data_IF_219472648548
#
_entry.id   IF_219472648548
#
_cell.length_a   1.000
_cell.length_b   1.000
_cell.length_c   1.000
_cell.angle_alpha   90.00
_cell.angle_beta   90.00
_cell.angle_gamma   90.00
#
_symmetry.space_group_name_H-M   'P 1'
#
loop_
_entity.id
_entity.type
_entity.pdbx_description
1 polymer ?
#
# COMPACT_ATOMS: atom_id res chain seq x y z
N UNK A 1 16.38 -3.83 -14.91
CA UNK A 1 15.55 -4.50 -13.74
C UNK A 1 14.94 -3.76 -12.20
N UNK A 2 13.62 -3.26 -12.12
CA UNK A 2 13.04 -2.51 -11.41
C UNK A 2 13.21 -2.49 -10.14
N UNK A 3 14.04 -1.93 -9.36
CA UNK A 3 14.12 -1.45 -7.85
C UNK A 3 12.70 -1.41 -7.66
N UNK A 4 11.33 -1.75 -8.32
CA UNK A 4 10.17 -1.29 -7.51
C UNK A 4 10.14 -2.06 -5.77
N UNK A 5 8.98 -1.83 -5.21
CA UNK A 5 8.86 -2.43 -3.71
C UNK A 5 8.39 -3.78 -3.72
N UNK A 6 7.78 -4.01 -4.96
CA UNK A 6 6.78 -5.52 -4.89
C UNK A 6 7.95 -6.35 -5.76
N UNK A 7 8.61 -6.00 -6.35
CA UNK A 7 10.00 -6.97 -6.55
C UNK A 7 10.84 -7.35 -5.37
N UNK A 8 11.22 -6.36 -4.52
CA UNK A 8 12.04 -6.42 -3.46
C UNK A 8 11.26 -7.44 -2.32
N UNK A 9 10.04 -7.12 -2.32
CA UNK A 9 9.51 -8.09 -1.34
C UNK A 9 9.30 -9.58 -1.41
N UNK A 10 8.83 -10.07 -3.16
CA UNK A 10 9.02 -11.00 -3.70
C UNK A 10 10.24 -11.68 -3.52
N UNK A 11 11.14 -11.02 -3.84
CA UNK A 11 12.57 -11.48 -3.76
C UNK A 11 12.90 -11.74 -2.14
N UNK A 12 12.75 -10.96 -1.15
CA UNK A 12 12.87 -11.47 -0.10
C UNK A 12 11.66 -12.53 0.72
N UNK A 13 10.82 -12.70 0.51
CA UNK A 13 9.64 -13.66 0.68
C UNK A 13 10.04 -14.98 0.21
N UNK A 14 10.54 -14.57 -0.91
CA UNK A 14 11.06 -15.97 -1.71
C UNK A 14 9.69 -16.66 -2.51
N UNK A 15 9.94 -17.53 -3.09
CA UNK A 15 8.97 -17.88 -4.77
C UNK A 15 7.78 -18.66 -4.15
N UNK A 16 7.65 -19.10 -2.76
CA UNK A 16 6.29 -19.31 -1.98
C UNK A 16 5.41 -18.20 -2.31
N UNK A 17 6.03 -17.09 -1.91
CA UNK A 17 5.08 -15.96 -2.34
C UNK A 17 4.85 -15.73 -3.42
N UNK A 18 5.49 -15.81 -4.58
CA UNK A 18 5.03 -15.88 -6.00
C UNK A 18 3.73 -16.60 -6.48
N UNK A 19 4.08 -17.82 -6.11
CA UNK A 19 3.00 -18.93 -6.00
C UNK A 19 1.62 -18.74 -5.47
N UNK A 20 1.69 -18.56 -4.16
CA UNK A 20 0.33 -18.06 -3.97
C UNK A 20 -0.36 -16.74 -4.26
N UNK A 21 0.69 -16.03 -4.71
CA UNK A 21 0.11 -14.92 -6.03
C UNK A 21 -0.76 -15.45 -6.66
N UNK A 22 0.13 -16.28 -7.85
CA UNK A 22 -0.01 -16.78 -8.86
C UNK A 22 -1.23 -17.47 -8.91
N UNK A 23 -1.40 -19.01 -7.68
CA UNK A 23 -3.07 -19.51 -7.57
C UNK A 23 -3.93 -18.48 -7.03
N UNK A 24 -3.59 -17.15 -6.56
CA UNK A 24 -5.10 -16.38 -5.90
C UNK A 24 -5.49 -15.69 -7.65
N UNK A 25 -4.42 -15.38 -8.45
CA UNK A 25 -5.29 -14.80 -9.76
C UNK A 25 -5.47 -15.88 -10.75
N UNK A 26 -5.26 -17.39 -10.74
CA UNK A 26 -5.62 -18.36 -11.20
C UNK A 26 -7.22 -18.66 -10.46
N UNK A 27 -7.33 -18.71 -9.70
CA UNK A 27 -8.74 -18.79 -8.93
C UNK A 27 -9.66 -17.79 -9.01
N UNK A 28 -8.99 -16.46 -9.02
CA UNK A 28 -9.92 -15.33 -9.73
C UNK A 28 -10.63 -15.21 -11.06
N UNK A 29 -9.14 -15.49 -12.05
CA UNK A 29 -9.80 -15.49 -13.68
C UNK A 29 -9.90 -14.49 -14.46
N UNK A 30 -9.18 -13.32 -13.21
CA UNK A 30 -8.98 -11.84 -14.54
C UNK A 30 -8.37 -10.94 -13.11
N UNK A 31 -7.56 -10.11 -13.95
CA UNK A 31 -6.53 -9.10 -13.17
C UNK A 31 -7.10 -8.71 -11.47
N UNK A 32 -6.04 -8.40 -10.81
CA UNK A 32 -6.62 -7.81 -9.14
C UNK A 32 -7.36 -6.03 -9.47
N UNK A 33 -8.59 -6.06 -9.28
CA UNK A 33 -9.00 -4.45 -9.56
C UNK A 33 -7.70 -3.51 -8.88
N UNK A 34 -8.06 -2.20 -9.47
CA UNK A 34 -7.31 -1.04 -9.11
C UNK A 34 -8.32 -0.80 -7.35
N UNK A 35 -7.18 -0.49 -6.81
CA UNK A 35 -7.95 0.17 -5.39
C UNK A 35 -8.56 -1.09 -4.45
N UNK A 36 -8.44 -2.38 -4.64
CA UNK A 36 -8.63 -3.68 -3.96
C UNK A 36 -7.50 -4.03 -3.25
N UNK A 37 -7.73 -4.57 -2.48
CA UNK A 37 -6.69 -5.21 -1.24
C UNK A 37 -6.39 -6.86 -1.19
N UNK A 38 -5.43 -7.99 -1.45
CA UNK A 38 -5.70 -8.85 -1.20
C UNK A 38 -4.25 -9.65 0.20
N UNK A 39 -4.64 -10.69 0.50
CA UNK A 39 -3.70 -10.69 1.64
C UNK A 39 -3.19 -11.88 1.44
N UNK A 40 -1.87 -12.71 1.36
CA UNK A 40 -1.24 -13.27 1.75
C UNK A 40 -0.20 -13.96 2.71
N UNK A 41 0.06 -14.88 3.37
CA UNK A 41 0.98 -15.17 4.06
C UNK A 41 2.47 -14.83 4.02
N UNK A 42 3.15 -14.34 4.55
CA UNK A 42 4.75 -13.44 4.29
C UNK A 42 5.67 -14.38 4.00
N UNK A 43 5.76 -15.53 4.50
CA UNK A 43 6.93 -16.21 3.88
C UNK A 43 8.42 -16.23 5.13
N UNK A 44 9.12 -15.44 3.76
CA UNK A 44 10.31 -15.16 4.59
C UNK A 44 10.26 -13.88 5.73
N UNK A 45 9.49 -13.40 5.14
CA UNK A 45 9.40 -11.91 5.59
C UNK A 45 9.01 -11.69 6.71
N UNK A 46 9.93 -10.61 7.50
CA UNK A 46 9.71 -10.62 9.25
C UNK A 46 8.34 -10.18 9.54
N UNK A 47 7.23 -10.46 9.01
CA UNK A 47 5.61 -9.95 9.25
C UNK A 47 4.90 -11.15 9.27
N UNK A 48 3.44 -11.15 9.75
CA UNK A 48 2.65 -11.91 9.45
C UNK A 48 2.13 -11.96 8.21
N UNK A 49 1.71 -11.24 7.75
CA UNK A 49 0.91 -10.90 6.47
C UNK A 49 1.72 -10.00 5.36
N UNK A 50 1.19 -10.33 4.08
CA UNK A 50 1.50 -9.21 3.20
C UNK A 50 0.04 -8.67 2.40
N UNK A 51 -0.30 -7.36 2.39
CA UNK A 51 -1.17 -7.02 1.89
C UNK A 51 -0.96 -6.40 0.18
N UNK A 52 -1.27 -7.21 -0.37
CA UNK A 52 -1.57 -6.34 -1.62
C UNK A 52 -2.36 -5.89 -2.53
N UNK A 53 -2.16 -4.47 -3.40
CA UNK A 53 -3.21 -3.87 -3.84
C UNK A 53 -3.01 -3.28 -5.11
N UNK A 54 -3.48 -3.14 -5.84
CA UNK A 54 -3.04 -2.39 -7.23
C UNK A 54 -3.00 -0.91 -6.97
N UNK A 55 -2.34 -0.11 -7.27
CA UNK A 55 -2.44 1.54 -7.21
C UNK A 55 -3.09 2.12 -8.44
N UNK A 56 -3.22 3.03 -8.64
CA UNK A 56 -3.81 3.82 -10.14
C UNK A 56 -2.33 4.17 -10.67
N UNK A 57 -2.19 4.25 -11.98
CA UNK A 57 -1.36 4.78 -13.30
C UNK A 57 -1.77 6.24 -12.92
N UNK A 58 -0.88 7.27 -12.61
CA UNK A 58 -0.87 8.44 -12.89
C UNK A 58 -0.93 8.99 -14.16
N UNK A 59 -2.38 9.60 -14.39
CA UNK A 59 -2.70 10.23 -15.73
C UNK A 59 -3.30 11.59 -15.89
N UNK A 60 -2.62 12.25 -15.04
CA UNK A 60 -2.81 14.00 -14.77
C UNK A 60 -3.89 14.11 -13.87
N UNK A 61 -4.17 13.48 -13.25
CA UNK A 61 -5.19 13.90 -12.08
C UNK A 61 -6.89 13.90 -12.73
N UNK A 62 -7.34 13.12 -13.66
CA UNK A 62 -8.19 13.43 -14.02
C UNK A 62 -9.38 12.18 -14.53
N UNK A 63 -8.82 10.92 -13.81
CA UNK A 63 -9.37 9.99 -14.63
C UNK A 63 -9.81 8.99 -12.77
N UNK A 64 -9.83 9.61 -12.36
CA UNK A 64 -9.92 9.26 -10.43
C UNK A 64 -8.89 8.94 -9.41
N UNK A 65 -7.99 8.85 -10.26
CA UNK A 65 -6.54 8.72 -9.49
C UNK A 65 -6.33 8.70 -8.00
N UNK A 66 -6.80 9.62 -7.43
CA UNK A 66 -6.73 10.26 -6.02
C UNK A 66 -7.55 9.62 -5.45
N UNK A 67 -8.67 9.15 -6.13
CA UNK A 67 -9.87 8.17 -5.18
C UNK A 67 -9.62 6.80 -5.26
N UNK A 68 -9.02 6.51 -6.40
CA UNK A 68 -8.45 5.06 -6.18
C UNK A 68 -7.56 4.74 -5.38
N UNK A 69 -5.97 5.95 -5.39
CA UNK A 69 -5.49 5.83 -4.54
C UNK A 69 -5.70 5.26 -2.99
N UNK A 70 -6.74 7.06 -2.53
CA UNK A 70 -7.31 6.72 -1.41
C UNK A 70 -8.10 5.02 -1.08
N UNK A 71 -8.53 4.52 -2.26
CA UNK A 71 -9.35 3.22 -1.86
C UNK A 71 -8.02 2.00 -1.54
N UNK A 72 -7.07 2.34 -2.07
CA UNK A 72 -5.91 1.16 -1.74
C UNK A 72 -5.28 1.35 -0.36
N UNK A 73 -5.25 2.56 0.47
CA UNK A 73 -4.86 2.51 1.49
C UNK A 73 -6.05 2.14 2.51
N UNK A 74 -6.93 2.77 2.15
CA UNK A 74 -8.48 2.44 3.02
C UNK A 74 -8.72 1.07 3.07
N UNK A 75 -8.42 -0.21 1.75
CA UNK A 75 -8.52 -1.11 1.65
C UNK A 75 -8.11 -2.34 2.51
N UNK A 76 -6.81 -1.64 2.39
CA UNK A 76 -5.17 -2.60 2.94
C UNK A 76 -5.81 -2.27 4.58
N UNK A 77 -6.28 -0.96 5.17
CA UNK A 77 -6.27 -0.70 6.50
C UNK A 77 -7.23 -1.75 6.88
N UNK A 78 -8.74 -1.56 6.10
CA UNK A 78 -9.83 -2.49 6.65
C UNK A 78 -8.98 -4.09 6.72
N UNK A 79 -8.71 -4.79 5.74
CA UNK A 79 -8.36 -5.87 5.62
C UNK A 79 -7.71 -6.25 6.69
N UNK A 80 -6.41 -5.29 7.02
CA UNK A 80 -5.42 -5.27 8.69
C UNK A 80 -6.46 -5.30 9.48
N UNK A 81 -7.03 -4.77 9.78
CA UNK A 81 -8.36 -4.69 11.01
C UNK A 81 -9.21 -5.90 11.46
N UNK A 82 -9.77 -6.84 10.21
CA UNK A 82 -10.18 -7.95 9.87
C UNK A 82 -8.81 -8.70 10.63
N UNK A 83 -7.86 -8.93 10.33
CA UNK A 83 -6.52 -10.00 10.66
C UNK A 83 -6.29 -9.41 12.09
N UNK A 84 -6.80 -8.82 12.99
CA UNK A 84 -6.81 -8.38 14.28
C UNK A 84 -4.89 -7.95 13.92
N UNK A 85 -4.61 -7.31 12.80
CA UNK A 85 -2.98 -6.96 12.87
C UNK A 85 -3.02 -5.37 13.64
N UNK A 86 -1.88 -5.25 14.99
CA UNK A 86 -1.65 -4.81 15.60
C UNK A 86 -0.80 -3.14 14.76
N UNK A 87 -0.35 -3.72 13.58
CA UNK A 87 0.41 -2.66 13.11
C UNK A 87 0.90 -2.94 11.37
N UNK A 88 0.94 -1.88 10.60
CA UNK A 88 0.28 -1.80 9.70
C UNK A 88 1.81 -0.72 8.90
N UNK A 89 2.49 -1.72 7.73
CA UNK A 89 2.86 -0.51 7.33
C UNK A 89 3.42 -0.69 5.52
N UNK A 90 3.10 1.23 5.52
CA UNK A 90 2.79 1.31 3.86
C UNK A 90 3.98 1.87 3.35
N UNK A 91 4.15 1.75 1.55
CA UNK A 91 5.01 2.28 0.76
C UNK A 91 3.96 3.83 0.64
N UNK A 92 5.21 4.58 -0.73
CA UNK A 92 4.39 5.17 -1.61
C UNK A 92 3.58 5.00 -2.45
N UNK A 93 2.57 4.00 -2.50
CA UNK A 93 1.93 3.57 -3.47
C UNK A 93 1.97 3.88 -4.40
N UNK A 94 2.14 3.90 -5.54
CA UNK A 94 1.92 4.05 -7.15
C UNK A 94 3.22 5.29 -7.39
N UNK A 95 3.76 5.76 -6.27
CA UNK A 95 4.66 7.30 -6.44
C UNK A 95 5.72 6.77 -7.44
N UNK A 96 6.82 5.65 -7.68
CA UNK A 96 7.73 4.75 -8.54
C UNK A 96 7.14 4.80 -10.00
N UNK A 97 6.82 3.35 -10.88
CA UNK A 97 7.12 3.43 -11.95
C UNK A 97 5.81 3.64 -12.67
N UNK A 98 4.51 3.84 -11.66
CA UNK A 98 3.35 4.70 -12.17
C UNK A 98 3.38 6.01 -12.20
N UNK A 99 3.97 6.59 -11.69
CA UNK A 99 4.47 8.18 -12.09
C UNK A 99 3.37 9.30 -11.21
N UNK A 100 2.75 9.04 -9.55
CA UNK A 100 2.08 9.58 -9.23
C UNK A 100 2.65 10.36 -8.33
N UNK A 101 2.22 11.62 -8.58
CA UNK A 101 3.40 12.50 -7.54
C UNK A 101 3.42 12.45 -6.21
N UNK A 102 4.70 12.37 -5.75
CA UNK A 102 5.02 11.56 -4.27
C UNK A 102 4.54 12.45 -3.38
N UNK A 103 4.17 13.88 -3.38
CA UNK A 103 3.42 14.63 -2.35
C UNK A 103 2.21 14.93 -2.54
N UNK A 104 1.69 14.23 -3.12
CA UNK A 104 -0.02 13.69 -3.56
C UNK A 104 -0.30 12.30 -2.79
N UNK A 105 0.78 11.61 -3.28
CA UNK A 105 0.60 10.24 -2.30
C UNK A 105 0.78 10.53 -0.97
N UNK A 106 1.40 11.14 -0.49
CA UNK A 106 1.77 11.28 1.21
C UNK A 106 0.49 12.18 1.58
N UNK A 107 -0.39 13.10 0.56
CA UNK A 107 -1.58 13.37 1.14
C UNK A 107 -2.56 12.69 1.21
N UNK A 108 -2.65 11.74 0.29
CA UNK A 108 -3.58 11.04 0.07
C UNK A 108 -3.58 10.19 1.09
N UNK A 109 -2.79 9.65 1.39
CA UNK A 109 -2.05 8.60 2.36
C UNK A 109 -2.38 9.17 3.88
N UNK A 110 -1.99 10.15 4.17
CA UNK A 110 -1.97 10.90 5.29
C UNK A 110 -3.48 11.12 5.93
N UNK A 111 -4.34 11.48 4.57
CA UNK A 111 -5.03 12.35 4.88
C UNK A 111 -6.28 10.27 4.99
N UNK A 112 -5.94 9.22 4.33
CA UNK A 112 -6.78 8.11 4.59
C UNK A 112 -6.55 7.48 5.71
N UNK A 113 -5.18 7.34 6.56
CA UNK A 113 -4.69 7.01 7.66
C UNK A 113 -5.60 7.33 8.82
N UNK A 114 -5.24 8.81 9.03
CA UNK A 114 -6.29 9.76 9.52
C UNK A 114 -7.66 9.54 9.65
N UNK A 115 -7.78 8.94 8.47
CA UNK A 115 -9.63 9.18 8.34
C UNK A 115 -10.09 8.09 8.99
N UNK A 116 -9.25 6.88 8.46
CA UNK A 116 -9.02 5.47 9.53
C UNK A 116 -9.00 5.53 11.08
N UNK A 117 -8.40 5.92 11.36
CA UNK A 117 -8.26 5.93 12.80
C UNK A 117 -8.72 6.74 13.44
N UNK A 118 -9.93 7.57 13.04
CA UNK A 118 -10.60 8.32 13.82
C UNK A 118 -11.89 7.79 14.06
N UNK A 119 -12.24 6.82 13.07
CA UNK A 119 -13.30 5.95 13.09
C UNK A 119 -13.18 4.44 14.18
N UNK A 120 -11.80 4.07 14.70
CA UNK A 120 -11.83 2.78 15.27
C UNK A 120 -11.50 3.64 16.75
N UNK A 121 -11.71 2.87 17.58
CA UNK A 121 -10.84 3.41 18.89
C UNK A 121 -9.89 1.84 19.03
N UNK A 122 -9.63 1.01 18.37
CA UNK A 122 -8.63 0.25 18.51
C UNK A 122 -6.98 1.22 17.84
N UNK A 123 -6.21 0.54 19.13
CA UNK A 123 -5.24 0.69 18.66
C UNK A 123 -3.99 -0.19 18.00
N UNK A 124 -4.23 1.07 16.46
CA UNK A 124 -3.40 0.17 15.15
C UNK A 124 -1.93 2.03 15.00
N UNK A 125 -1.22 1.17 14.77
CA UNK A 125 0.02 1.86 14.66
C UNK A 125 0.39 1.65 12.92
N UNK A 126 0.13 2.60 12.52
CA UNK A 126 0.48 2.92 10.86
C UNK A 126 2.23 3.69 10.36
N UNK A 127 2.75 2.92 9.76
CA UNK A 127 4.01 3.05 9.31
C UNK A 127 3.42 3.61 7.67
N UNK A 128 4.08 4.93 7.27
CA UNK A 128 4.62 5.42 6.00
C UNK A 128 5.77 5.33 5.50
N UNK A 129 6.23 4.34 4.47
CA UNK A 129 7.43 4.24 4.93
C UNK A 129 8.39 5.15 3.66
N UNK A 130 8.86 5.76 3.35
CA UNK A 130 9.62 6.97 2.92
C UNK A 130 11.51 6.93 2.78
N UNK A 131 11.66 6.78 1.37
CA UNK A 131 13.09 6.38 1.43
C UNK A 131 13.86 7.27 0.19
N UNK A 132 12.84 8.29 0.34
CA UNK A 132 13.29 8.89 -0.97
C UNK A 132 13.63 10.79 -0.04
N UNK A 133 14.66 11.09 -0.46
CA UNK A 133 14.88 12.19 0.69
C UNK A 133 13.91 13.31 0.47
N UNK A 134 13.60 14.04 -1.00
CA UNK A 134 12.51 14.84 -0.78
C UNK A 134 10.99 14.52 -0.19
N UNK A 135 10.62 13.15 -0.50
CA UNK A 135 9.47 12.65 -0.31
C UNK A 135 9.67 12.69 1.74
N UNK A 136 10.90 12.93 2.21
CA UNK A 136 11.02 12.71 3.72
C UNK A 136 10.39 14.15 3.94
N UNK A 137 11.17 14.90 3.62
CA UNK A 137 10.83 16.64 3.59
C UNK A 137 9.65 16.61 3.67
N UNK A 138 9.21 16.41 2.77
CA UNK A 138 7.63 16.77 2.75
C UNK A 138 6.50 15.90 3.66
N UNK A 139 6.69 14.75 3.63
CA UNK A 139 6.04 13.93 5.06
C UNK A 139 6.19 15.22 6.27
N UNK A 140 7.36 15.35 6.63
CA UNK A 140 7.86 15.98 7.77
C UNK A 140 7.15 17.43 7.55
N UNK A 141 6.82 18.16 6.64
CA UNK A 141 6.02 19.33 6.55
C UNK A 141 4.25 19.13 7.06
N UNK A 142 3.81 17.96 6.80
CA UNK A 142 2.81 17.66 7.26
C UNK A 142 2.32 17.11 8.57
N UNK A 143 3.52 17.18 9.36
CA UNK A 143 3.41 16.94 10.30
C UNK A 143 3.61 18.16 11.20
N UNK A 144 3.82 18.80 11.09
CA UNK A 144 4.46 20.47 11.83
C UNK A 144 3.06 21.32 11.40
N UNK A 145 1.90 20.67 10.51
CA UNK A 145 0.69 21.69 9.95
C UNK A 145 -0.56 20.80 10.86
#
# INVERSE_FOLDING_TARGET
MHNCVDNIIHSKAGIELRLCCNDIMQKQGHEEPTGQAKITPAFNLPCKYVLHTVGPVWKGGWANEQALLRSCYLNALFRAAELGAESVAFPLISAGTFGFPKDRVLSVAAEAIRDFLSLRDEDMRVFLCVYDRNAYRDSRRGELE
#
